data_IF_133075899175
#
_entry.id   IF_133075899175
#
_cell.length_a   1.000
_cell.length_b   1.000
_cell.length_c   1.000
_cell.angle_alpha   90.00
_cell.angle_beta   90.00
_cell.angle_gamma   90.00
#
_symmetry.space_group_name_H-M   'P 1'
#
loop_
_entity.id
_entity.type
_entity.pdbx_description
1 polymer ?
#
# COMPACT_ATOMS: atom_id res chain seq x y z
N UNK A 1 -4.20 -14.75 -19.37
CA UNK A 1 -3.25 -15.49 -18.67
C UNK A 1 -3.16 -14.78 -17.31
N UNK A 2 -3.17 -15.82 -16.41
CA UNK A 2 -3.33 -15.00 -14.59
C UNK A 2 -1.83 -15.21 -14.43
N UNK A 3 -1.14 -14.19 -14.23
CA UNK A 3 0.06 -14.08 -13.25
C UNK A 3 -0.87 -14.96 -12.17
N UNK A 4 -0.14 -15.73 -11.78
CA UNK A 4 -0.28 -16.97 -10.53
C UNK A 4 -0.01 -15.73 -8.93
N UNK A 5 -1.11 -15.17 -8.91
CA UNK A 5 -0.82 -14.74 -7.33
C UNK A 5 -0.27 -15.95 -6.06
N UNK A 6 0.96 -15.71 -5.53
CA UNK A 6 1.02 -16.21 -4.43
C UNK A 6 0.26 -16.14 -3.24
N UNK A 7 -0.72 -16.83 -3.11
CA UNK A 7 -1.90 -17.35 -2.01
C UNK A 7 -0.84 -17.85 -0.67
N UNK A 8 -0.63 -17.38 0.50
CA UNK A 8 -0.48 -18.40 1.38
C UNK A 8 -1.55 -18.30 1.90
N UNK A 9 -2.27 -19.52 2.23
CA UNK A 9 -3.54 -19.64 3.05
C UNK A 9 -3.54 -20.50 4.53
N UNK A 10 -3.59 -19.56 5.83
CA UNK A 10 -3.94 -20.66 6.58
C UNK A 10 -5.24 -19.49 7.39
N UNK A 11 -5.93 -20.49 7.99
CA UNK A 11 -6.83 -19.99 8.68
C UNK A 11 -7.64 -18.59 8.79
N UNK A 12 -8.48 -18.51 7.68
CA UNK A 12 -9.05 -17.34 7.54
C UNK A 12 -8.20 -15.65 7.41
N UNK A 13 -6.54 -16.09 7.28
CA UNK A 13 -5.55 -14.98 6.15
C UNK A 13 -5.22 -15.62 4.63
N UNK A 14 -5.32 -14.61 3.93
CA UNK A 14 -4.61 -14.49 2.44
C UNK A 14 -3.67 -13.72 2.41
N UNK A 15 -2.19 -13.52 2.21
CA UNK A 15 -1.46 -12.75 1.38
C UNK A 15 -1.31 -12.75 0.12
N UNK A 16 -1.92 -11.64 -0.20
CA UNK A 16 -1.97 -11.39 -2.19
C UNK A 16 -0.77 -10.76 -2.29
N UNK A 17 0.59 -10.97 -2.97
CA UNK A 17 1.48 -9.90 -3.67
C UNK A 17 1.05 -9.10 -4.90
N UNK A 18 0.57 -8.17 -4.68
CA UNK A 18 0.40 -7.21 -5.58
C UNK A 18 1.25 -6.85 -7.13
N UNK A 19 2.54 -6.63 -6.33
CA UNK A 19 4.15 -6.33 -6.95
C UNK A 19 4.93 -6.80 -6.16
N UNK A 20 5.89 -6.96 -6.97
CA UNK A 20 7.25 -8.03 -6.80
C UNK A 20 8.41 -7.17 -7.70
N UNK A 21 8.04 -5.92 -7.75
CA UNK A 21 9.45 -4.86 -8.85
C UNK A 21 9.88 -4.36 -7.67
N UNK A 22 10.97 -3.66 -8.05
CA UNK A 22 11.72 -2.98 -7.66
C UNK A 22 11.26 -1.47 -7.27
N UNK A 23 11.71 -0.51 -7.01
CA UNK A 23 11.47 1.42 -7.04
C UNK A 23 10.87 1.35 -8.36
N UNK A 24 11.87 0.72 -9.68
CA UNK A 24 11.18 1.00 -10.64
C UNK A 24 10.20 0.11 -11.41
N UNK A 25 9.80 -1.02 -10.90
CA UNK A 25 8.89 -1.98 -11.61
C UNK A 25 10.42 -2.88 -12.91
N UNK A 26 9.54 -3.48 -13.39
CA UNK A 26 10.06 -4.01 -14.68
C UNK A 26 9.06 -4.45 -15.42
N UNK A 27 9.12 -3.80 -17.18
CA UNK A 27 10.22 -2.98 -17.56
C UNK A 27 10.86 -2.09 -16.61
N UNK A 28 12.23 -1.42 -16.79
CA UNK A 28 12.73 -0.05 -16.76
C UNK A 28 12.65 0.40 -17.92
N UNK A 29 12.41 1.99 -17.54
CA UNK A 29 11.93 3.01 -18.59
C UNK A 29 13.44 3.02 -19.15
N UNK A 30 13.51 2.46 -20.49
CA UNK A 30 14.73 2.84 -21.19
C UNK A 30 15.92 1.68 -21.16
N UNK A 31 15.48 0.48 -20.40
CA UNK A 31 16.18 -0.56 -20.13
C UNK A 31 16.07 -1.63 -21.32
N UNK A 32 17.20 -2.03 -21.75
CA UNK A 32 16.87 -2.79 -23.66
C UNK A 32 18.03 -4.04 -22.78
N UNK A 33 17.57 -4.71 -21.64
CA UNK A 33 18.30 -6.15 -21.29
C UNK A 33 17.21 -7.12 -21.64
N UNK A 34 17.71 -8.28 -21.96
CA UNK A 34 16.61 -9.09 -22.37
C UNK A 34 15.07 -9.56 -21.64
N UNK A 35 15.49 -9.05 -20.14
CA UNK A 35 14.00 -9.12 -19.20
C UNK A 35 13.29 -8.14 -19.70
N UNK A 36 13.70 -7.01 -19.59
CA UNK A 36 13.08 -5.40 -20.03
C UNK A 36 12.18 -5.47 -21.07
N UNK A 37 12.46 -6.25 -22.32
CA UNK A 37 12.40 -6.26 -23.52
C UNK A 37 11.91 -7.64 -23.57
N UNK A 38 11.78 -8.58 -22.99
CA UNK A 38 10.76 -9.60 -23.14
C UNK A 38 9.08 -9.32 -23.62
N UNK A 39 8.76 -10.43 -24.12
CA UNK A 39 7.09 -10.30 -24.63
C UNK A 39 6.60 -11.29 -23.15
N UNK A 40 7.12 -12.14 -22.22
CA UNK A 40 6.46 -12.98 -21.70
C UNK A 40 5.71 -11.75 -20.64
N UNK A 41 4.81 -12.11 -19.82
CA UNK A 41 4.00 -11.04 -19.06
C UNK A 41 4.30 -11.53 -17.61
N UNK A 42 5.42 -12.68 -17.67
CA UNK A 42 5.83 -12.91 -16.10
C UNK A 42 7.32 -11.88 -15.62
N UNK A 43 7.91 -11.44 -16.82
CA UNK A 43 8.77 -10.77 -16.68
C UNK A 43 8.23 -9.49 -16.28
N UNK A 44 6.65 -8.93 -16.61
CA UNK A 44 6.52 -7.81 -16.11
C UNK A 44 6.00 -7.54 -14.88
N UNK A 45 6.46 -6.92 -14.20
CA UNK A 45 6.49 -7.10 -12.43
C UNK A 45 6.14 -5.10 -12.02
N UNK A 46 5.14 -5.02 -11.32
CA UNK A 46 4.70 -3.61 -10.66
C UNK A 46 5.47 -3.14 -9.36
N UNK A 47 5.76 -2.44 -9.64
CA UNK A 47 6.50 -1.89 -8.00
C UNK A 47 6.07 -2.36 -6.92
N UNK A 48 6.90 -2.74 -5.22
CA UNK A 48 6.29 -3.73 -4.52
C UNK A 48 4.89 -3.50 -3.73
N UNK A 49 4.09 -4.30 -3.47
CA UNK A 49 2.97 -4.01 -2.54
C UNK A 49 2.11 -5.33 -2.11
N UNK A 50 1.58 -5.17 -1.35
CA UNK A 50 1.21 -6.93 -0.77
C UNK A 50 -0.50 -6.04 -0.23
N UNK A 51 -1.30 -7.15 -0.79
CA UNK A 51 -2.97 -6.97 0.28
C UNK A 51 -2.71 -8.50 1.15
N UNK A 52 -3.03 -8.21 2.16
CA UNK A 52 -3.65 -9.10 3.01
C UNK A 52 -5.39 -8.96 3.69
N UNK A 53 -6.10 -10.04 2.80
CA UNK A 53 -6.92 -10.58 3.49
C UNK A 53 -7.14 -11.23 5.02
N UNK A 54 -7.36 -10.41 5.64
CA UNK A 54 -7.61 -11.31 7.21
C UNK A 54 -9.07 -11.32 7.91
N UNK A 55 -9.76 -12.40 8.12
CA UNK A 55 -11.15 -12.80 7.55
C UNK A 55 -12.11 -11.48 6.85
N UNK A 56 -12.40 -11.14 7.40
CA UNK A 56 -13.49 -9.56 6.62
C UNK A 56 -12.54 -8.10 6.48
N UNK A 57 -11.54 -8.19 6.86
CA UNK A 57 -10.07 -6.78 6.54
C UNK A 57 -9.42 -7.17 5.36
N UNK A 58 -8.83 -5.84 5.14
CA UNK A 58 -8.45 -5.96 3.56
C UNK A 58 -7.51 -4.67 4.44
N UNK A 59 -6.34 -5.35 4.23
CA UNK A 59 -5.04 -4.43 4.29
C UNK A 59 -3.95 -4.41 3.19
N UNK A 60 -3.35 -3.14 3.00
CA UNK A 60 -2.97 -2.89 2.21
C UNK A 60 -1.33 -2.62 2.46
N UNK A 61 -0.23 -3.07 2.19
CA UNK A 61 0.79 -2.56 2.12
C UNK A 61 1.75 -1.94 1.26
N UNK A 62 1.94 -0.50 1.50
CA UNK A 62 2.63 0.56 0.51
C UNK A 62 1.28 0.70 -0.90
N UNK A 63 1.37 2.15 -0.85
CA UNK A 63 0.18 2.66 -2.14
C UNK A 63 1.68 3.21 -3.20
N UNK A 64 2.14 2.26 -4.00
CA UNK A 64 3.06 2.98 -4.59
C UNK A 64 2.36 3.85 -5.77
N UNK A 65 3.08 4.20 -6.66
CA UNK A 65 2.38 4.41 -8.15
C UNK A 65 1.46 3.41 -8.82
N UNK A 66 2.02 2.30 -8.65
CA UNK A 66 1.35 1.13 -9.42
C UNK A 66 0.00 0.60 -8.47
N UNK A 67 -0.92 1.17 -7.41
CA UNK A 67 -1.31 0.88 -6.87
C UNK A 67 -2.92 0.61 -7.55
N UNK A 68 -3.32 2.02 -8.33
CA UNK A 68 -4.36 2.00 -9.32
C UNK A 68 -4.61 0.99 -9.89
N UNK A 69 -3.76 0.17 -10.99
CA UNK A 69 -3.40 -1.34 -11.60
C UNK A 69 -3.62 -1.94 -10.70
N UNK A 70 -2.75 -2.25 -9.74
CA UNK A 70 -3.37 -3.04 -8.25
C UNK A 70 -4.44 -3.59 -7.83
N UNK A 71 -4.62 -2.41 -7.50
CA UNK A 71 -6.72 -2.65 -7.15
C UNK A 71 -7.36 -3.26 -8.08
N UNK A 72 -7.42 -3.14 -9.52
CA UNK A 72 -8.09 -3.52 -10.31
C UNK A 72 -7.81 -4.85 -10.84
N UNK A 73 -6.54 -5.57 -10.66
CA UNK A 73 -6.05 -6.29 -10.97
C UNK A 73 -6.89 -7.59 -9.68
N UNK A 74 -6.68 -6.85 -8.83
CA UNK A 74 -7.62 -7.84 -7.34
C UNK A 74 -9.19 -7.96 -7.57
N UNK A 75 -9.83 -6.56 -8.21
CA UNK A 75 -11.02 -6.62 -8.50
C UNK A 75 -12.05 -5.96 -6.74
N UNK A 76 -11.51 -5.88 -5.86
CA UNK A 76 -11.33 -5.86 -4.37
C UNK A 76 -12.47 -4.30 -4.64
N UNK A 77 -13.96 -3.99 -3.92
CA UNK A 77 -14.20 -2.99 -3.94
C UNK A 77 -13.88 -1.89 -2.37
N UNK A 78 -13.92 -2.43 -1.59
CA UNK A 78 -12.90 -1.89 -0.14
C UNK A 78 -11.43 -2.30 0.32
N UNK A 79 -11.09 -1.39 0.86
CA UNK A 79 -9.83 -1.50 1.77
C UNK A 79 -10.01 -1.35 2.82
N UNK A 80 -9.56 -1.36 4.18
CA UNK A 80 -9.77 -1.41 5.74
C UNK A 80 -8.68 -0.07 5.76
N UNK A 81 -7.47 -0.26 5.72
CA UNK A 81 -6.35 0.31 5.96
C UNK A 81 -5.25 0.22 4.97
N UNK A 82 -4.48 1.18 4.78
CA UNK A 82 -2.84 0.95 4.67
C UNK A 82 -1.80 0.80 5.50
N UNK A 83 -0.52 -0.05 5.35
CA UNK A 83 0.12 0.22 6.53
C UNK A 83 1.04 0.89 5.05
N UNK A 84 1.90 1.89 5.90
CA UNK A 84 3.48 2.02 4.84
C UNK A 84 4.37 1.91 5.91
N UNK A 85 5.28 1.20 5.51
CA UNK A 85 6.51 0.62 5.34
C UNK A 85 7.87 1.73 5.57
N UNK A 86 8.41 3.15 4.69
CA UNK A 86 8.61 4.28 4.78
C UNK A 86 8.43 5.11 3.73
N UNK A 87 8.56 6.50 3.51
CA UNK A 87 7.98 7.77 2.72
C UNK A 87 8.71 7.59 1.70
N UNK A 88 9.21 6.39 0.76
CA UNK A 88 9.46 6.69 -0.60
C UNK A 88 8.35 6.80 -1.83
N UNK A 89 9.09 7.13 -2.33
CA UNK A 89 7.79 7.52 -3.69
C UNK A 89 6.87 6.39 -4.15
N UNK A 90 8.08 5.42 -4.45
CA UNK A 90 7.39 4.14 -5.14
C UNK A 90 6.38 3.67 -4.02
N UNK A 91 6.39 3.31 -2.93
CA UNK A 91 5.29 3.00 -1.32
C UNK A 91 4.56 3.83 -1.21
N UNK A 92 4.91 5.41 -1.35
CA UNK A 92 3.27 6.10 -1.23
C UNK A 92 2.76 7.07 -2.22
N UNK A 93 3.33 6.95 -3.83
CA UNK A 93 2.90 7.82 -4.29
C UNK A 93 1.53 7.73 -5.01
N UNK A 94 1.08 6.51 -4.31
CA UNK A 94 -0.14 5.78 -5.30
C UNK A 94 -1.49 6.18 -4.58
N UNK A 95 -1.33 6.96 -3.67
CA UNK A 95 -2.48 7.60 -2.41
C UNK A 95 -3.36 8.30 -2.71
N UNK A 96 -3.06 8.97 -3.93
CA UNK A 96 -4.46 10.04 -4.42
C UNK A 96 -5.22 8.81 -4.98
N UNK A 97 -5.28 8.04 -5.37
CA UNK A 97 -6.33 6.94 -6.13
C UNK A 97 -7.09 5.94 -5.30
N UNK A 98 -6.73 6.00 -3.50
CA UNK A 98 -7.32 6.21 -2.48
C UNK A 98 -8.85 6.32 -2.50
N UNK A 99 -8.97 8.00 -2.97
CA UNK A 99 -10.49 8.35 -3.22
C UNK A 99 -10.99 7.32 -4.07
N UNK A 100 -10.96 6.48 -4.75
CA UNK A 100 -11.56 5.32 -5.08
C UNK A 100 -12.68 4.75 -4.71
N UNK A 101 -12.07 4.34 -3.09
CA UNK A 101 -12.94 3.30 -2.74
C UNK A 101 -13.29 4.20 -1.82
N UNK A 102 -12.59 5.43 -1.67
CA UNK A 102 -13.69 6.68 -0.64
C UNK A 102 -15.28 6.73 -0.64
N UNK A 103 -15.18 7.04 -2.37
CA UNK A 103 -16.47 7.27 -2.98
C UNK A 103 -17.40 6.28 -3.60
N UNK A 104 -16.44 5.33 -3.45
CA UNK A 104 -17.53 3.60 -4.15
C UNK A 104 -19.05 3.49 -3.93
N UNK A 105 -19.76 4.01 -2.60
CA UNK A 105 -20.86 3.91 -1.99
C UNK A 105 -21.39 5.34 -1.88
N UNK A 106 -21.00 6.62 -2.97
CA UNK A 106 -21.41 7.63 -2.44
C UNK A 106 -22.89 7.77 -2.36
N UNK A 107 -23.77 8.68 -1.24
CA UNK A 107 -23.03 9.22 -0.62
C UNK A 107 -22.21 9.43 0.26
N UNK A 108 -22.35 7.63 1.01
CA UNK A 108 -21.57 7.40 1.89
C UNK A 108 -19.96 7.47 1.59
N UNK A 109 -19.47 8.42 2.80
CA UNK A 109 -17.84 8.40 1.91
C UNK A 109 -16.92 7.55 3.21
N UNK A 110 -16.54 6.51 2.67
CA UNK A 110 -15.69 5.63 3.48
C UNK A 110 -13.83 6.49 3.48
N UNK A 111 -13.87 6.89 4.68
CA UNK A 111 -12.58 7.15 4.83
C UNK A 111 -11.79 6.44 5.26
N UNK A 112 -10.29 5.77 4.82
CA UNK A 112 -9.16 5.24 4.71
C UNK A 112 -8.17 5.01 5.72
N UNK A 113 -7.80 4.39 6.84
CA UNK A 113 -7.07 4.90 7.66
C UNK A 113 -5.77 4.51 7.06
N UNK A 114 -4.90 5.13 7.48
CA UNK A 114 -3.14 5.22 6.72
C UNK A 114 -2.23 5.08 8.18
N UNK A 115 -1.27 3.92 8.34
CA UNK A 115 -0.71 3.85 9.14
C UNK A 115 0.54 3.94 9.09
N UNK A 116 1.56 4.81 9.59
CA UNK A 116 3.27 4.48 8.82
C UNK A 116 3.74 5.69 10.50
N UNK A 117 4.81 5.57 10.57
CA UNK A 117 5.74 6.30 11.88
C UNK A 117 5.59 7.57 11.43
N UNK A 118 5.92 8.53 12.18
CA UNK A 118 5.82 10.15 12.52
C UNK A 118 6.69 10.83 11.27
N UNK A 119 7.93 10.21 10.71
CA UNK A 119 8.28 10.60 9.69
C UNK A 119 7.86 9.71 8.68
N UNK A 120 7.30 9.00 8.00
CA UNK A 120 6.66 8.83 7.06
C UNK A 120 5.18 9.29 6.66
N UNK A 121 4.29 9.67 7.86
CA UNK A 121 3.16 10.37 7.68
C UNK A 121 3.86 11.70 7.65
N UNK A 122 4.52 12.33 8.10
CA UNK A 122 5.37 13.99 7.70
C UNK A 122 5.27 13.91 6.22
N UNK A 123 5.90 13.32 5.36
CA UNK A 123 6.16 13.08 4.24
C UNK A 123 4.50 13.13 3.24
N UNK A 124 3.73 12.04 3.69
CA UNK A 124 2.44 12.11 3.61
C UNK A 124 1.87 12.93 3.15
N UNK A 125 1.51 13.82 4.14
CA UNK A 125 1.00 15.19 4.83
C UNK A 125 1.78 16.32 3.99
N UNK A 126 3.04 16.48 3.71
CA UNK A 126 3.83 17.32 2.70
C UNK A 126 2.97 16.84 0.94
N UNK A 127 3.91 15.58 0.80
CA UNK A 127 3.26 15.44 -0.76
C UNK A 127 1.62 15.52 -1.00
N UNK A 128 0.69 15.16 -0.19
CA UNK A 128 -0.78 15.39 -0.74
C UNK A 128 -1.40 16.35 0.17
N UNK A 129 -1.16 17.74 0.42
CA UNK A 129 -1.11 18.75 1.46
C UNK A 129 -2.94 19.08 1.30
N UNK A 130 -3.00 19.28 -0.57
CA UNK A 130 -4.44 19.46 -0.32
C UNK A 130 -5.69 18.15 0.04
N UNK A 131 -5.10 16.70 0.38
CA UNK A 131 -6.09 16.30 1.12
C UNK A 131 -6.08 16.61 2.65
N UNK A 132 -5.41 17.14 2.74
CA UNK A 132 -5.70 18.06 4.62
C UNK A 132 -5.60 19.10 4.65
N UNK A 133 -6.22 19.73 3.71
CA UNK A 133 -6.43 20.97 3.59
C UNK A 133 -7.49 21.70 4.37
N UNK A 134 -7.82 22.65 5.09
CA UNK A 134 -9.32 23.15 5.16
C UNK A 134 -10.07 23.27 4.45
N UNK A 135 -9.89 24.06 3.39
CA UNK A 135 -10.94 24.14 2.34
C UNK A 135 -10.77 23.44 0.87
N UNK A 136 -10.55 21.91 1.43
CA UNK A 136 -10.46 21.40 0.44
C UNK A 136 -11.66 21.05 -0.14
N UNK A 137 -11.06 20.77 -1.55
CA UNK A 137 -12.43 20.41 -2.45
C UNK A 137 -13.18 19.25 -1.98
N UNK A 138 -14.10 18.84 -2.83
CA UNK A 138 -14.90 17.47 -3.33
C UNK A 138 -14.20 16.67 -4.12
N UNK A 139 -14.04 15.49 -3.48
CA UNK A 139 -13.33 14.54 -4.34
C UNK A 139 -12.21 13.91 -4.26
N UNK A 140 -11.43 15.46 -3.06
CA UNK A 140 -10.22 14.82 -2.79
C UNK A 140 -10.06 13.08 -2.11
N UNK A 141 -8.78 12.68 -1.66
CA UNK A 141 -9.13 11.43 -0.93
C UNK A 141 -8.97 11.81 0.34
N UNK A 142 -10.00 10.67 0.92
CA UNK A 142 -10.45 10.92 2.62
C UNK A 142 -9.61 10.23 3.38
N UNK A 143 -8.50 10.19 3.51
CA UNK A 143 -7.15 9.60 4.57
C UNK A 143 -7.09 9.87 5.86
N UNK A 144 -7.45 8.78 6.72
CA UNK A 144 -6.84 9.63 8.51
C UNK A 144 -5.44 8.77 8.62
N UNK A 145 -4.58 10.02 9.34
CA UNK A 145 -3.04 9.41 8.96
C UNK A 145 -3.25 9.28 10.77
N UNK A 146 -2.27 7.61 10.69
CA UNK A 146 -2.60 6.98 12.15
C UNK A 146 -1.80 6.59 12.41
N UNK A 147 -0.97 7.54 13.26
CA UNK A 147 0.54 7.59 13.95
C UNK A 147 0.65 6.20 14.60
N UNK A 148 1.91 5.48 14.28
CA UNK A 148 2.59 4.45 15.31
C UNK A 148 4.22 4.15 15.52
N UNK A 149 4.42 3.75 16.55
CA UNK A 149 5.73 4.09 17.42
C UNK A 149 6.21 2.43 16.56
N UNK A 150 6.93 2.44 15.83
CA UNK A 150 8.25 1.37 15.90
C UNK A 150 8.25 0.09 17.11
N UNK A 151 8.17 0.70 18.07
CA UNK A 151 8.40 -0.56 19.42
C UNK A 151 7.24 -0.80 19.69
N UNK A 152 5.75 -0.50 19.75
CA UNK A 152 4.60 -0.86 20.12
C UNK A 152 3.79 -1.11 19.06
N UNK A 153 3.06 -2.53 19.43
CA UNK A 153 2.48 -2.72 18.98
C UNK A 153 0.81 -2.49 18.71
N UNK A 154 -0.31 -1.95 17.56
CA UNK A 154 -1.15 -1.54 17.21
C UNK A 154 -2.09 -2.44 17.19
N UNK A 155 -3.31 -1.75 16.92
CA UNK A 155 -4.68 -2.67 15.86
C UNK A 155 -4.77 -1.86 15.18
N UNK A 156 -5.15 -2.66 13.93
CA UNK A 156 -6.13 -2.24 12.44
C UNK A 156 -7.47 -2.98 13.09
N UNK A 157 -8.73 -2.34 13.28
CA UNK A 157 -10.08 -2.64 13.87
C UNK A 157 -9.39 -3.91 15.54
N UNK A 158 -10.02 -4.71 14.74
CA UNK A 158 -9.70 -6.04 15.92
C UNK A 158 -8.55 -6.81 16.10
N UNK A 159 -7.67 -6.23 15.16
CA UNK A 159 -6.55 -7.05 14.89
C UNK A 159 -5.35 -6.75 15.05
N UNK A 160 -4.48 -7.02 16.16
CA UNK A 160 -3.20 -6.81 16.48
C UNK A 160 -1.38 -6.86 15.07
N UNK A 161 -1.46 -5.71 15.16
CA UNK A 161 -0.09 -5.67 14.39
C UNK A 161 1.10 -5.50 15.26
N UNK A 162 2.04 -6.37 15.25
CA UNK A 162 3.21 -6.08 15.75
C UNK A 162 4.32 -5.21 14.36
N UNK A 163 4.61 -3.90 14.57
CA UNK A 163 5.84 -3.48 13.90
C UNK A 163 7.39 -3.93 14.36
N UNK A 164 7.74 -4.41 12.84
CA UNK A 164 9.26 -4.76 12.78
C UNK A 164 10.16 -3.71 12.75
N UNK A 165 10.97 -3.26 13.26
CA UNK A 165 12.54 -1.62 12.65
C UNK A 165 13.11 -2.35 11.70
N UNK A 166 13.71 -1.89 10.91
CA UNK A 166 14.54 -2.30 9.85
C UNK A 166 15.39 -0.92 9.44
N UNK A 167 16.42 -1.44 8.64
CA UNK A 167 17.18 -0.09 7.45
C UNK A 167 17.02 -0.26 6.54
N UNK A 168 16.87 0.32 5.29
CA UNK A 168 16.57 0.52 4.17
C UNK A 168 18.22 1.06 3.61
N UNK A 169 18.57 1.66 4.59
CA UNK A 169 19.96 2.25 4.20
C UNK A 169 20.47 2.97 5.67
N UNK A 170 21.80 3.38 5.64
CA UNK A 170 22.38 4.41 6.93
C UNK A 170 21.09 5.31 7.69
N UNK A 171 20.51 6.00 6.55
CA UNK A 171 19.57 7.17 6.34
C UNK A 171 18.16 7.18 6.73
N UNK A 172 17.54 5.87 6.20
CA UNK A 172 16.36 5.13 6.03
C UNK A 172 15.60 4.16 6.90
N UNK A 173 15.04 4.56 7.72
CA UNK A 173 14.04 3.55 8.82
C UNK A 173 12.85 2.70 7.90
N UNK A 174 13.15 1.52 7.71
CA UNK A 174 11.81 0.64 7.22
C UNK A 174 10.96 0.11 8.28
N UNK A 175 9.61 0.31 8.15
CA UNK A 175 8.78 -0.86 9.06
C UNK A 175 8.27 -1.93 8.39
N UNK A 176 8.63 -3.26 8.96
CA UNK A 176 8.16 -4.55 8.56
C UNK A 176 6.62 -4.38 9.84
N UNK A 177 5.59 -5.27 9.24
CA UNK A 177 4.94 -5.73 9.92
C UNK A 177 4.42 -7.36 10.22
N UNK A 178 4.67 -7.78 11.69
CA UNK A 178 4.24 -9.07 11.85
C UNK A 178 2.63 -9.08 12.59
N UNK A 179 1.83 -10.03 12.10
CA UNK A 179 0.81 -10.60 11.76
C UNK A 179 0.88 -11.39 12.91
N UNK A 180 -0.13 -11.74 13.72
CA UNK A 180 -0.32 -12.80 14.55
C UNK A 180 -1.57 -13.09 14.39
N UNK A 181 -1.57 -14.83 13.56
CA UNK A 181 -3.14 -15.54 13.69
C UNK A 181 -3.41 -16.32 15.08
#
# INVERSE_FOLDING_TARGET
HRQRQMCIRDRGMKLIILGSGTSQGVPVIGCRCAVCTSKDPRDNRLRTSAMLEWDDIRLVIDAGPDFRYQMLRTGVRHIDAILLTHEHKDHIGGLDDVRAFNFVDYPTIHRIDVFGTRQTLKCVRKDFDYAFSVDKYRGVPEIELREIDPAVPFCVKDKEVIPVSGHHSPRFEVTGFRLSL
#
